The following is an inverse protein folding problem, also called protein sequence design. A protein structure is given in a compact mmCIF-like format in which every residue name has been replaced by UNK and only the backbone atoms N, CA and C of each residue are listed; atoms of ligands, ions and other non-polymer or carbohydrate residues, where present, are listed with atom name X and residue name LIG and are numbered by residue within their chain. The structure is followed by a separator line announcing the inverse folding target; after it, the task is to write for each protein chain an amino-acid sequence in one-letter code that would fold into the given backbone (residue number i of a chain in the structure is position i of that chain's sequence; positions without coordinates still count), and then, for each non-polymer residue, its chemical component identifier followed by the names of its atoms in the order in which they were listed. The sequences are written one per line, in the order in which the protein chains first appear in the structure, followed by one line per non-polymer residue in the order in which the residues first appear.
data_IF_056978250219
#
_entry.id   IF_056978250219
#
_cell.length_a   1.000
_cell.length_b   1.000
_cell.length_c   1.000
_cell.angle_alpha   90.00
_cell.angle_beta   90.00
_cell.angle_gamma   90.00
#
_symmetry.space_group_name_H-M   'P 1'
#
loop_
_entity.id
_entity.type
_entity.pdbx_description
1 polymer ?
#
# COMPACT_ATOMS: atom_id res chain seq x y z
N UNK A 1 -17.83 -23.26 -10.92
CA UNK A 1 -17.48 -22.16 -10.13
C UNK A 1 -16.93 -21.16 -11.38
N UNK A 2 -17.45 -20.20 -11.36
CA UNK A 2 -16.60 -18.56 -12.21
C UNK A 2 -15.59 -18.15 -11.52
N UNK A 3 -14.32 -18.27 -12.28
CA UNK A 3 -13.01 -18.01 -11.80
C UNK A 3 -13.13 -16.41 -11.30
N UNK A 4 -12.59 -15.90 -10.22
CA UNK A 4 -12.84 -14.28 -9.96
C UNK A 4 -11.28 -13.72 -10.73
N UNK A 5 -11.91 -12.77 -11.29
CA UNK A 5 -10.72 -11.72 -11.62
C UNK A 5 -10.18 -11.05 -10.43
N UNK A 6 -9.10 -10.75 -10.16
CA UNK A 6 -8.35 -9.77 -9.57
C UNK A 6 -8.57 -8.18 -10.51
N UNK A 7 -9.12 -7.29 -9.72
CA UNK A 7 -9.06 -5.80 -10.29
C UNK A 7 -7.72 -5.22 -9.36
N UNK A 8 -8.38 -3.87 -11.17
CA UNK A 8 -6.50 -3.34 -10.86
C UNK A 8 -7.48 -1.91 -9.59
N UNK A 9 -6.84 -1.29 -8.88
CA UNK A 9 -7.00 0.14 -8.46
C UNK A 9 -6.62 1.21 -8.85
N UNK A 10 -7.28 1.98 -9.68
CA UNK A 10 -7.04 3.34 -10.76
C UNK A 10 -8.11 4.24 -10.00
N UNK A 11 -7.54 5.81 -9.66
CA UNK A 11 -8.25 6.37 -9.04
C UNK A 11 -9.27 6.14 -8.16
N UNK A 12 -9.15 5.28 -7.15
CA UNK A 12 -9.57 5.25 -5.98
C UNK A 12 -10.88 3.94 -6.42
N UNK A 13 -11.16 2.89 -7.58
CA UNK A 13 -11.94 2.57 -8.36
C UNK A 13 -11.05 1.17 -8.47
N UNK A 14 -12.37 0.06 -8.60
CA UNK A 14 -11.95 -1.42 -8.28
C UNK A 14 -11.93 -1.40 -10.24
N UNK A 15 -11.24 -1.82 -11.08
CA UNK A 15 -11.91 -2.07 -12.22
C UNK A 15 -11.06 -2.71 -13.00
N UNK A 16 -11.83 -3.23 -13.75
CA UNK A 16 -11.61 -4.96 -15.15
C UNK A 16 -10.20 -4.35 -15.63
N UNK A 17 -9.19 -5.16 -15.58
CA UNK A 17 -8.22 -4.71 -16.97
C UNK A 17 -8.77 -4.67 -18.38
N UNK A 18 -8.49 -4.23 -18.91
CA UNK A 18 -8.52 -4.32 -20.43
C UNK A 18 -8.07 -5.16 -21.31
N UNK A 19 -6.81 -5.80 -20.44
CA UNK A 19 -5.73 -6.77 -21.11
C UNK A 19 -6.15 -7.87 -21.58
N UNK A 20 -5.98 -8.48 -22.80
CA UNK A 20 -6.12 -9.94 -23.42
C UNK A 20 -5.41 -10.69 -22.52
N UNK A 21 -3.94 -10.44 -21.41
CA UNK A 21 -2.91 -11.25 -20.80
C UNK A 21 -3.31 -11.63 -19.73
N UNK A 22 -3.80 -12.90 -19.14
CA UNK A 22 -3.97 -13.27 -18.15
C UNK A 22 -3.15 -14.26 -17.49
N UNK A 23 -2.71 -14.48 -16.15
CA UNK A 23 -2.28 -15.23 -15.53
C UNK A 23 -2.96 -15.88 -14.14
N UNK A 24 -3.27 -17.55 -14.49
CA UNK A 24 -3.94 -18.42 -13.01
C UNK A 24 -3.24 -18.15 -12.07
N UNK A 25 -4.30 -17.30 -10.96
CA UNK A 25 -3.18 -17.47 -9.79
C UNK A 25 -4.01 -19.25 -9.32
N UNK A 26 -3.07 -20.27 -8.71
CA UNK A 26 -3.62 -21.13 -8.52
C UNK A 26 -2.98 -21.62 -6.49
N UNK A 27 -4.13 -22.25 -5.71
CA UNK A 27 -3.49 -22.71 -4.80
C UNK A 27 -2.48 -23.67 -4.52
N UNK A 28 -1.23 -23.46 -4.00
CA UNK A 28 -0.62 -24.23 -4.17
C UNK A 28 -0.70 -25.60 -3.96
N UNK A 29 -1.65 -25.58 -2.71
CA UNK A 29 -1.55 -27.15 -2.21
C UNK A 29 -2.56 -27.75 -2.92
N UNK A 30 -3.51 -27.20 -3.23
CA UNK A 30 -5.08 -27.81 -4.06
C UNK A 30 -4.35 -27.94 -5.98
N UNK A 31 -4.14 -27.03 -6.22
CA UNK A 31 -3.79 -26.55 -7.27
C UNK A 31 -4.97 -26.35 -8.16
N UNK A 32 -6.06 -25.93 -7.91
CA UNK A 32 -7.13 -25.34 -8.40
C UNK A 32 -6.75 -23.70 -8.42
N UNK A 33 -7.29 -23.42 -9.65
CA UNK A 33 -7.03 -21.91 -9.83
C UNK A 33 -8.41 -21.21 -8.72
N UNK A 34 -7.67 -20.28 -8.61
CA UNK A 34 -8.59 -19.46 -7.26
C UNK A 34 -8.94 -18.00 -7.80
N UNK A 35 -7.98 -17.56 -8.81
CA UNK A 35 -8.14 -16.17 -9.94
C UNK A 35 -7.63 -16.16 -10.73
N UNK A 36 -7.90 -15.23 -11.36
CA UNK A 36 -7.08 -14.25 -12.79
C UNK A 36 -6.74 -13.45 -12.17
N UNK A 37 -5.19 -12.89 -12.62
CA UNK A 37 -4.46 -11.78 -12.24
C UNK A 37 -4.47 -11.32 -14.05
N UNK A 38 -4.63 -9.79 -14.04
CA UNK A 38 -4.45 -9.27 -15.32
C UNK A 38 -2.87 -8.93 -15.66
N UNK A 39 -2.50 -9.17 -16.58
CA UNK A 39 -0.99 -8.20 -17.27
C UNK A 39 -1.25 -6.70 -17.27
N UNK A 40 -1.38 -6.15 -16.52
CA UNK A 40 -1.57 -4.54 -16.94
C UNK A 40 -1.04 -3.94 -17.64
N UNK A 41 -2.24 -3.29 -18.81
CA UNK A 41 -1.29 -2.93 -20.00
C UNK A 41 -0.79 -1.44 -19.87
N UNK A 42 0.27 -1.14 -20.69
CA UNK A 42 1.08 0.59 -21.08
C UNK A 42 0.08 1.64 -20.13
N UNK A 43 -1.22 1.36 -20.82
CA UNK A 43 -1.96 2.24 -20.74
C UNK A 43 -2.71 3.12 -19.29
N UNK A 44 -2.82 1.36 -18.93
CA UNK A 44 -3.54 1.70 -17.56
C UNK A 44 -2.50 1.69 -16.55
N UNK A 45 -1.20 1.79 -16.53
CA UNK A 45 0.19 1.88 -15.49
C UNK A 45 0.05 3.89 -16.18
N UNK A 46 -0.05 3.94 -17.14
CA UNK A 46 -0.15 5.62 -17.52
C UNK A 46 -1.46 6.10 -16.47
N UNK A 47 -2.42 5.74 -16.86
CA UNK A 47 -3.73 5.93 -15.85
C UNK A 47 -3.33 6.00 -14.50
N UNK A 48 -2.68 5.45 -14.12
CA UNK A 48 -2.68 5.18 -11.97
C UNK A 48 -1.75 5.76 -12.02
N UNK A 49 -0.47 5.95 -12.48
CA UNK A 49 0.38 7.55 -12.80
C UNK A 49 -0.21 8.39 -12.63
N UNK A 50 -1.05 9.11 -13.45
CA UNK A 50 -1.68 10.07 -13.84
C UNK A 50 -2.66 10.36 -12.63
N UNK A 51 -3.23 9.61 -12.25
CA UNK A 51 -4.10 9.81 -11.00
C UNK A 51 -3.38 9.96 -9.87
N UNK A 52 -2.25 9.24 -9.12
CA UNK A 52 -1.44 9.83 -8.50
C UNK A 52 -0.57 10.85 -8.55
N UNK A 53 -0.39 11.58 -9.68
CA UNK A 53 0.28 12.43 -9.51
C UNK A 53 -0.93 13.67 -9.59
N UNK A 54 -2.13 13.39 -9.61
CA UNK A 54 -2.96 13.95 -9.67
C UNK A 54 -3.66 14.33 -7.89
N UNK A 55 -3.80 13.63 -7.36
CA UNK A 55 -4.51 13.49 -5.88
C UNK A 55 -2.67 14.29 -4.72
N UNK A 56 -1.44 13.58 -5.38
CA UNK A 56 -0.59 14.37 -4.93
C UNK A 56 -0.48 15.96 -4.54
N UNK A 57 -1.09 16.11 -5.64
CA UNK A 57 -1.75 18.15 -5.33
C UNK A 57 -1.95 18.78 -4.00
N UNK A 58 -3.18 17.76 -3.85
CA UNK A 58 -4.01 18.40 -2.49
C UNK A 58 -3.48 17.03 -1.18
N UNK A 59 -3.09 15.60 -1.27
CA UNK A 59 -2.41 15.31 -0.53
C UNK A 59 -1.02 15.90 0.22
N UNK A 60 -0.56 15.89 -0.67
CA UNK A 60 0.83 16.99 0.05
C UNK A 60 0.55 18.41 0.59
N UNK A 61 -0.63 18.43 0.69
CA UNK A 61 -0.88 19.75 1.67
C UNK A 61 -1.99 19.12 3.18
N UNK A 62 -2.07 18.16 2.70
CA UNK A 62 -3.02 17.38 4.10
C UNK A 62 -2.25 17.22 5.52
N UNK A 63 -2.98 18.04 6.37
CA UNK A 63 -2.18 17.96 7.76
C UNK A 63 -1.38 16.78 8.70
N UNK A 64 -0.37 16.97 9.06
CA UNK A 64 0.09 15.70 9.03
C UNK A 64 -0.88 14.89 10.51
N UNK A 65 -1.53 16.05 10.91
CA UNK A 65 -2.35 14.93 12.07
C UNK A 65 -3.46 14.36 11.49
N UNK A 66 -3.92 15.05 10.05
CA UNK A 66 -5.16 14.31 9.65
C UNK A 66 -4.42 13.05 9.05
N UNK A 67 -3.03 12.80 8.75
CA UNK A 67 -2.49 11.66 8.00
C UNK A 67 -2.65 10.67 8.90
N UNK A 68 -1.82 10.96 10.17
CA UNK A 68 -1.41 10.36 11.41
C UNK A 68 -2.96 9.45 11.89
N UNK A 69 -3.61 10.16 11.68
CA UNK A 69 -5.31 9.64 12.16
C UNK A 69 -5.72 8.31 11.21
N UNK A 70 -5.85 8.56 10.37
CA UNK A 70 -5.95 7.92 9.25
C UNK A 70 -4.99 6.80 9.00
N UNK A 71 -3.90 6.69 9.57
CA UNK A 71 -2.63 5.06 9.77
C UNK A 71 -3.51 4.62 10.65
N UNK A 72 -3.54 5.38 11.96
CA UNK A 72 -4.08 4.89 13.54
C UNK A 72 -5.57 3.95 12.94
N UNK A 73 -6.58 4.54 12.30
CA UNK A 73 -7.68 3.68 11.53
C UNK A 73 -7.61 2.48 10.87
N UNK A 74 -6.32 2.84 10.00
CA UNK A 74 -5.57 1.85 9.09
C UNK A 74 -5.18 0.49 9.77
N UNK A 75 -4.21 0.86 10.92
CA UNK A 75 -3.37 -0.18 11.74
C UNK A 75 -4.87 -1.00 12.43
N UNK A 76 -5.90 -0.31 12.59
CA UNK A 76 -6.91 -1.27 13.50
C UNK A 76 -8.06 -2.14 12.80
N UNK A 77 -7.96 -1.55 11.36
CA UNK A 77 -8.57 -2.32 10.29
C UNK A 77 -7.87 -3.37 9.74
N UNK A 78 -6.67 -3.50 10.02
CA UNK A 78 -5.64 -4.44 9.85
C UNK A 78 -6.15 -5.72 11.21
N UNK A 79 -5.82 -5.15 12.45
CA UNK A 79 -5.72 -5.70 13.65
C UNK A 79 -6.96 -6.74 13.18
N UNK A 80 -8.31 -5.78 13.14
CA UNK A 80 -9.61 -6.62 13.10
C UNK A 80 -9.87 -7.45 12.30
N UNK A 81 -9.20 -7.35 11.06
CA UNK A 81 -9.05 -8.40 9.73
C UNK A 81 -7.94 -9.24 9.75
N UNK A 82 -7.14 -9.49 10.67
CA UNK A 82 -6.12 -10.57 10.71
C UNK A 82 -6.26 -12.01 10.48
N UNK A 83 -7.33 -12.66 10.88
CA UNK A 83 -7.50 -14.13 10.22
C UNK A 83 -7.82 -13.83 9.20
N UNK A 84 -8.94 -13.30 8.38
CA UNK A 84 -8.91 -13.03 7.24
C UNK A 84 -7.75 -13.00 6.41
N UNK A 85 -6.89 -11.88 6.60
CA UNK A 85 -5.66 -11.58 5.45
C UNK A 85 -4.90 -12.55 5.61
N UNK A 86 -4.72 -13.15 6.82
CA UNK A 86 -4.00 -14.79 6.70
C UNK A 86 -4.30 -15.93 6.05
N UNK A 87 -5.86 -16.29 6.38
CA UNK A 87 -6.20 -17.13 5.55
C UNK A 87 -6.23 -16.82 4.06
N UNK A 88 -6.62 -16.13 3.38
CA UNK A 88 -6.41 -15.35 2.36
C UNK A 88 -4.64 -15.59 1.84
N UNK A 89 -3.88 -14.82 2.63
CA UNK A 89 -2.49 -15.25 2.76
C UNK A 89 -2.31 -16.85 2.03
N UNK A 90 -2.38 -17.76 3.10
CA UNK A 90 -2.33 -19.29 3.11
C UNK A 90 -2.73 -19.74 1.73
N UNK A 91 -4.10 -19.73 1.34
CA UNK A 91 -5.06 -19.86 0.61
C UNK A 91 -3.97 -19.81 -1.14
N UNK A 92 -3.64 -18.48 -1.11
CA UNK A 92 -3.28 -17.81 -2.42
C UNK A 92 -1.27 -18.25 -2.48
N UNK A 93 -0.94 -18.34 -1.10
CA UNK A 93 0.46 -18.69 -1.28
C UNK A 93 1.15 -20.10 -0.56
N UNK A 94 0.38 -20.39 -0.04
CA UNK A 94 0.85 -21.94 0.66
C UNK A 94 1.06 -21.82 2.01
N UNK A 95 1.56 -21.11 2.55
CA UNK A 95 2.44 -20.38 3.93
C UNK A 95 1.77 -21.26 4.86
N UNK A 96 1.92 -21.71 6.20
CA UNK A 96 0.86 -21.86 7.10
C UNK A 96 0.11 -20.71 7.53
N UNK A 97 -0.73 -21.14 8.39
CA UNK A 97 -1.89 -19.79 9.11
C UNK A 97 -1.15 -19.25 9.87
N UNK A 98 -0.14 -20.14 10.96
CA UNK A 98 1.03 -19.16 11.71
C UNK A 98 1.46 -18.11 10.98
N UNK A 99 2.82 -18.98 10.37
CA UNK A 99 3.18 -18.07 9.42
C UNK A 99 2.73 -16.83 8.43
N UNK A 100 1.83 -16.95 7.71
CA UNK A 100 0.57 -15.85 7.01
C UNK A 100 0.18 -15.05 8.49
N UNK A 101 0.02 -15.19 9.52
CA UNK A 101 -0.13 -13.94 10.67
C UNK A 101 0.59 -13.34 10.94
N UNK A 102 2.01 -14.12 11.12
CA UNK A 102 3.30 -13.18 11.51
C UNK A 102 3.50 -12.61 10.41
N UNK A 103 3.09 -12.59 8.34
CA UNK A 103 3.42 -11.92 7.62
C UNK A 103 2.91 -10.66 8.08
N UNK A 104 1.03 -10.32 7.78
CA UNK A 104 0.58 -9.42 8.20
C UNK A 104 0.99 -8.69 9.60
N UNK A 105 1.34 -9.44 10.81
CA UNK A 105 1.47 -8.79 11.50
C UNK A 105 3.03 -7.96 11.74
N UNK A 106 3.78 -8.45 10.99
CA UNK A 106 5.13 -7.38 10.43
C UNK A 106 4.58 -6.22 9.76
N UNK A 107 4.17 -6.38 9.05
CA UNK A 107 3.82 -5.61 8.05
C UNK A 107 3.15 -4.28 8.82
N UNK A 108 1.82 -4.88 9.61
CA UNK A 108 1.10 -4.08 10.54
C UNK A 108 1.83 -2.80 11.84
N UNK A 109 3.22 -3.63 12.00
CA UNK A 109 3.85 -3.14 13.11
C UNK A 109 4.52 -1.89 12.33
N UNK A 110 5.01 -1.53 10.77
CA UNK A 110 5.25 -0.34 10.03
C UNK A 110 4.00 0.46 10.09
N UNK A 111 2.91 0.23 9.86
CA UNK A 111 1.51 0.75 9.74
C UNK A 111 1.71 1.57 11.13
N UNK A 112 1.65 1.07 12.27
CA UNK A 112 1.88 1.23 13.30
C UNK A 112 2.80 2.42 13.67
N UNK A 113 4.14 2.16 13.25
CA UNK A 113 5.03 3.19 12.90
C UNK A 113 4.95 4.45 12.07
N UNK A 114 4.09 4.29 11.35
CA UNK A 114 3.73 5.65 10.06
C UNK A 114 2.64 6.45 11.00
N UNK A 115 1.79 6.07 11.59
CA UNK A 115 0.84 6.76 12.76
C UNK A 115 1.97 7.57 13.62
N UNK A 116 3.04 7.57 13.76
CA UNK A 116 3.77 8.42 14.66
C UNK A 116 4.46 9.48 13.68
N UNK A 117 4.10 9.37 12.62
CA UNK A 117 4.65 10.41 11.16
C UNK A 117 5.06 11.66 11.26
N UNK A 118 4.04 12.33 12.36
CA UNK A 118 4.36 13.60 13.39
C UNK A 118 6.00 13.58 13.64
N UNK A 119 6.35 13.10 14.18
CA UNK A 119 7.63 12.90 15.22
C UNK A 119 8.49 12.52 14.21
N UNK A 120 8.53 11.81 13.12
CA UNK A 120 9.31 11.53 12.11
C UNK A 120 9.59 12.89 10.94
N UNK A 121 8.47 13.48 10.82
CA UNK A 121 8.93 15.02 9.86
C UNK A 121 9.46 15.98 10.66
N UNK A 122 9.68 16.14 11.98
CA UNK A 122 10.28 17.13 12.22
C UNK A 122 11.60 17.66 11.41
N UNK A 123 11.45 18.93 11.48
CA UNK A 123 12.89 19.58 11.03
C UNK A 123 13.91 19.71 11.88
N UNK A 124 14.64 20.41 11.46
CA UNK A 124 15.99 21.00 12.72
C UNK A 124 16.17 22.45 12.68
N UNK A 125 16.33 22.84 13.54
CA UNK A 125 16.85 24.26 13.65
C UNK A 125 18.18 24.99 14.19
N UNK A 126 19.27 25.93 14.25
CA UNK A 126 20.22 25.52 14.28
C UNK A 126 20.35 27.64 14.55
N UNK A 127 20.61 28.12 16.09
CA UNK A 127 20.63 29.51 16.51
C UNK A 127 21.71 29.67 15.65
N UNK A 128 22.49 31.00 15.44
CA UNK A 128 23.81 31.36 15.34
C UNK A 128 24.57 30.79 14.28
N UNK A 129 24.01 29.91 13.42
CA UNK A 129 24.98 28.80 12.39
C UNK A 129 26.43 29.45 12.13
N UNK A 130 26.10 31.37 11.97
CA UNK A 130 27.19 32.27 11.69
C UNK A 130 26.57 33.61 12.29
N UNK A 131 27.70 34.14 12.34
CA UNK A 131 27.31 35.59 13.05
C UNK A 131 26.00 36.24 12.30
N UNK A 132 24.37 36.34 13.09
CA UNK A 132 23.23 37.00 12.99
C UNK A 132 22.93 36.30 11.53
N UNK A 133 22.91 34.77 11.29
CA UNK A 133 22.71 33.50 11.00
C UNK A 133 21.67 32.56 11.23
N UNK A 134 20.47 32.14 11.30
CA UNK A 134 20.10 31.12 11.59
C UNK A 134 19.49 30.47 10.71
N UNK A 135 19.39 28.83 10.77
CA UNK A 135 19.44 27.77 10.02
C UNK A 135 18.13 26.82 10.66
N UNK A 136 17.21 26.61 9.24
CA UNK A 136 16.33 25.32 9.53
C UNK A 136 16.11 24.74 8.48
N UNK A 137 15.91 23.50 8.39
CA UNK A 137 15.47 22.34 7.23
C UNK A 137 14.01 21.91 7.69
N UNK A 138 13.37 21.53 6.44
CA UNK A 138 12.08 21.07 6.69
C UNK A 138 12.01 19.96 5.22
N UNK A 139 11.18 19.04 6.08
CA UNK A 139 10.61 17.55 4.72
C UNK A 139 9.64 17.61 4.25
N UNK A 140 9.81 17.64 3.12
CA UNK A 140 8.64 17.99 1.90
C UNK A 140 8.44 16.34 1.26
N UNK A 141 7.32 16.21 0.62
CA UNK A 141 7.20 14.64 0.35
C UNK A 141 7.62 14.95 -1.32
N UNK A 142 8.07 13.76 -2.25
CA UNK A 142 9.05 13.64 -3.14
C UNK A 142 8.13 13.64 -4.00
N UNK A 143 7.16 13.48 -4.24
CA UNK A 143 5.83 13.15 -4.88
C UNK A 143 5.32 11.89 -5.15
N UNK A 144 4.89 11.39 -6.74
CA UNK A 144 4.47 10.01 -6.79
C UNK A 144 5.45 8.95 -6.52
N UNK A 145 5.45 8.16 -5.92
CA UNK A 145 6.23 7.23 -5.61
C UNK A 145 5.82 5.65 -6.46
N UNK A 146 6.90 4.58 -6.36
CA UNK A 146 6.22 3.42 -6.84
C UNK A 146 7.01 2.05 -6.27
N UNK A 147 6.52 1.30 -5.91
CA UNK A 147 7.14 0.25 -5.45
C UNK A 147 6.93 -1.41 -5.88
N UNK A 148 7.36 -1.91 -6.30
CA UNK A 148 7.69 -3.47 -7.01
C UNK A 148 7.65 -4.78 -5.92
N UNK A 149 6.88 -5.53 -5.58
CA UNK A 149 6.34 -6.55 -4.66
C UNK A 149 6.66 -7.60 -4.79
N UNK A 150 8.00 -8.64 -3.83
CA UNK A 150 8.08 -9.72 -3.81
C UNK A 150 6.23 -10.78 -3.56
N UNK A 151 6.44 -12.33 -4.54
CA UNK A 151 5.86 -12.96 -3.79
C UNK A 151 6.15 -13.81 -2.57
N UNK A 152 7.33 -13.89 -1.43
CA UNK A 152 7.50 -14.64 -0.32
C UNK A 152 6.80 -14.13 0.92
N UNK A 153 6.46 -12.70 0.69
CA UNK A 153 5.75 -11.92 1.79
C UNK A 153 4.80 -10.51 1.40
N UNK A 154 3.77 -11.05 0.85
CA UNK A 154 2.97 -10.37 -0.11
C UNK A 154 2.07 -9.86 1.13
N UNK A 155 1.63 -9.73 2.38
CA UNK A 155 1.67 -8.62 3.20
C UNK A 155 2.37 -7.95 3.59
N UNK A 156 3.34 -8.65 4.51
CA UNK A 156 4.80 -6.94 5.04
C UNK A 156 5.33 -6.33 3.81
N UNK A 157 5.81 -7.03 2.94
CA UNK A 157 6.93 -6.17 1.69
C UNK A 157 5.83 -5.09 1.55
N UNK A 158 4.73 -5.05 0.59
CA UNK A 158 3.72 -3.76 0.66
C UNK A 158 3.35 -2.97 1.49
N UNK A 159 3.37 -3.54 2.76
CA UNK A 159 2.89 -2.58 4.12
C UNK A 159 4.18 -1.87 4.62
N UNK A 160 5.55 -2.60 4.10
CA UNK A 160 6.41 -2.01 4.49
C UNK A 160 6.83 -0.71 3.82
N UNK A 161 6.13 -0.71 2.41
CA UNK A 161 6.59 0.40 1.47
C UNK A 161 5.22 1.53 1.30
N UNK A 162 3.94 1.29 0.92
CA UNK A 162 3.28 2.09 0.46
C UNK A 162 2.48 3.26 1.47
N UNK A 163 2.85 2.90 3.17
CA UNK A 163 1.99 3.36 4.17
C UNK A 163 3.18 4.34 4.53
N UNK A 164 4.56 4.28 4.83
CA UNK A 164 5.08 5.51 5.18
C UNK A 164 5.45 6.34 4.06
N UNK A 165 5.91 5.92 2.43
CA UNK A 165 5.76 6.70 1.46
C UNK A 165 4.46 7.93 1.76
N UNK A 166 2.68 7.37 2.07
CA UNK A 166 1.84 8.16 2.01
C UNK A 166 1.91 8.70 3.32
N UNK A 167 2.02 8.37 4.24
CA UNK A 167 2.18 9.13 5.49
C UNK A 167 3.32 10.31 5.70
N UNK A 168 4.08 10.49 4.97
CA UNK A 168 5.23 11.11 4.79
C UNK A 168 4.69 12.06 3.59
N UNK A 169 3.25 12.25 3.03
CA UNK A 169 2.28 13.17 2.19
C UNK A 169 2.72 12.74 0.69
N UNK A 170 3.19 11.60 0.24
CA UNK A 170 3.89 11.02 -1.01
C UNK A 170 2.56 10.32 -1.36
N UNK A 171 2.17 10.22 -2.58
CA UNK A 171 1.50 9.15 -3.69
C UNK A 171 1.89 7.73 -3.90
N UNK A 172 1.16 7.20 -4.28
CA UNK A 172 2.15 5.94 -4.37
C UNK A 172 1.70 4.76 -5.45
N UNK A 173 1.93 4.06 -6.61
CA UNK A 173 1.93 3.55 -7.41
C UNK A 173 2.26 1.68 -7.15
N UNK A 174 1.56 0.74 -6.61
CA UNK A 174 1.86 -0.43 -6.03
C UNK A 174 1.99 -1.37 -6.46
N UNK A 175 2.95 -2.15 -7.66
CA UNK A 175 3.03 -3.76 -8.54
C UNK A 175 2.86 -4.69 -7.24
N UNK A 176 1.80 -5.30 -6.94
CA UNK A 176 2.23 -6.17 -5.85
C UNK A 176 2.71 -7.68 -7.20
N UNK A 177 2.90 -8.36 -6.79
CA UNK A 177 3.34 -9.87 -6.86
C UNK A 177 1.76 -10.69 -7.88
N UNK A 178 2.64 -11.08 -9.11
CA UNK A 178 1.22 -11.14 -10.07
C UNK A 178 1.39 -12.92 -9.19
N UNK A 179 2.12 -13.55 -8.41
CA UNK A 179 1.51 -14.72 -7.85
C UNK A 179 0.80 -15.31 -6.91
N UNK A 180 0.40 -13.90 -6.03
CA UNK A 180 0.13 -13.67 -4.88
C UNK A 180 -0.72 -12.36 -4.47
N UNK A 181 -1.24 -11.97 -5.46
CA UNK A 181 -2.16 -10.02 -5.16
C UNK A 181 -3.03 -10.07 -4.19
N UNK A 182 -3.64 -11.24 -4.42
CA UNK A 182 -5.23 -10.73 -3.58
C UNK A 182 -5.08 -10.41 -1.77
N UNK A 183 -4.39 -10.89 -0.97
CA UNK A 183 -4.11 -10.26 0.06
C UNK A 183 -3.57 -8.79 -0.04
N UNK A 184 -2.72 -8.41 -0.77
CA UNK A 184 -2.37 -7.05 -0.80
C UNK A 184 -3.51 -6.36 -1.51
N UNK A 185 -4.19 -6.63 -2.39
CA UNK A 185 -5.60 -6.16 -2.72
C UNK A 185 -6.63 -5.88 -1.55
N UNK A 186 -6.57 -6.98 -0.71
CA UNK A 186 -7.46 -6.29 0.97
C UNK A 186 -6.85 -5.84 1.50
N UNK A 187 -5.60 -5.93 1.57
CA UNK A 187 -5.36 -4.42 2.55
C UNK A 187 -5.08 -3.28 1.77
N UNK A 188 -5.07 -2.80 0.58
CA UNK A 188 -5.76 -1.68 -0.27
C UNK A 188 -6.50 -1.30 -0.42
N UNK A 189 -7.97 -2.04 0.15
CA UNK A 189 -9.34 -1.63 0.34
C UNK A 189 -9.46 -1.52 1.55
N UNK A 190 -9.17 -2.07 2.14
CA UNK A 190 -8.49 -1.63 4.12
C UNK A 190 -8.06 -0.04 4.27
N UNK A 191 -7.04 -0.07 3.42
CA UNK A 191 -6.65 1.43 3.60
C UNK A 191 -7.10 2.59 2.72
N UNK A 192 -8.31 2.76 1.79
CA UNK A 192 -9.36 3.18 1.24
C UNK A 192 -10.18 3.28 2.53
N UNK A 193 -10.90 2.44 3.23
CA UNK A 193 -11.92 2.70 4.36
C UNK A 193 -11.03 3.10 5.15
N UNK A 194 -9.78 3.20 5.72
CA UNK A 194 -9.67 4.02 6.64
C UNK A 194 -9.43 5.46 6.53
N UNK A 195 -9.75 5.89 4.91
CA UNK A 195 -9.50 6.90 4.42
C UNK A 195 -8.36 7.51 3.88
N UNK A 196 -7.27 6.95 3.38
CA UNK A 196 -6.42 6.81 2.45
C UNK A 196 -6.91 7.58 1.05
N UNK A 197 -6.13 8.15 0.67
CA UNK A 197 -6.86 8.90 -0.70
C UNK A 197 -6.94 7.94 -1.98
N UNK A 198 -7.89 8.20 -2.59
CA UNK A 198 -8.08 7.31 -3.55
C UNK A 198 -7.26 7.23 -4.82
N UNK A 199 -5.80 7.37 -4.74
CA UNK A 199 -4.72 7.75 -5.77
C UNK A 199 -3.59 6.81 -5.04
N UNK A 200 -3.51 5.37 -5.27
CA UNK A 200 -2.53 4.87 -5.60
C UNK A 200 -3.09 3.49 -6.57
#
# INVERSE_FOLDING_TARGET
MTTQTVKQLINGEFVESTTSEWIDLSNPATQEVIAKVPQTTPDEINQAVAAAAEAFKTWRKTPINTRSRIFLKYQQLIRDNMDELAAMLTEEQGKTLADAKGDVFRGLEVVEHASGIGNLQQGAFIENVATGVDMYNIQQPLGVCAGITPFNFPAMIPLWMFPMAIATGNTFVLKPSEQNPMVTMRLVELALEAGIPKAY
#
